data_IF_404887894134
#
_entry.id   IF_404887894134
#
_cell.length_a   1.000
_cell.length_b   1.000
_cell.length_c   1.000
_cell.angle_alpha   90.00
_cell.angle_beta   90.00
_cell.angle_gamma   90.00
#
_symmetry.space_group_name_H-M   'P 1'
#
loop_
_entity.id
_entity.type
_entity.pdbx_description
1 polymer ?
#
# COMPACT_ATOMS: atom_id res chain seq x y z
N UNK A 1 -11.69 -25.29 -10.61
CA UNK A 1 -11.44 -24.89 -9.17
C UNK A 1 -9.98 -24.84 -9.35
N UNK A 2 -8.91 -24.30 -9.86
CA UNK A 2 -8.06 -23.71 -9.96
C UNK A 2 -6.92 -23.95 -8.54
N UNK A 3 -6.28 -24.93 -8.37
CA UNK A 3 -5.44 -24.58 -6.84
C UNK A 3 -4.46 -23.84 -7.41
N UNK A 4 -3.89 -22.91 -6.69
CA UNK A 4 -2.68 -22.04 -7.05
C UNK A 4 -1.47 -23.36 -6.24
N UNK A 5 -0.31 -23.52 -6.30
CA UNK A 5 0.71 -24.17 -6.26
C UNK A 5 1.07 -23.77 -4.80
N UNK A 6 0.78 -24.02 -3.50
CA UNK A 6 1.40 -23.53 -2.49
C UNK A 6 2.91 -22.94 -2.58
N UNK A 7 2.98 -21.76 -2.64
CA UNK A 7 4.64 -21.07 -2.61
C UNK A 7 4.73 -21.51 -0.92
N UNK A 8 6.33 -21.75 -1.26
CA UNK A 8 7.11 -22.31 -0.16
C UNK A 8 7.14 -21.08 1.05
N UNK A 9 6.30 -21.86 2.32
CA UNK A 9 5.93 -20.63 3.18
C UNK A 9 7.60 -20.03 4.15
N UNK A 10 8.29 -20.39 3.83
CA UNK A 10 9.79 -19.75 3.37
C UNK A 10 10.24 -18.88 2.92
N UNK A 11 9.30 -18.46 1.90
CA UNK A 11 9.57 -17.63 0.46
C UNK A 11 8.90 -16.65 0.52
N UNK A 12 7.42 -16.52 1.25
CA UNK A 12 7.19 -15.74 1.37
C UNK A 12 7.47 -14.30 2.20
N UNK A 13 6.86 -12.93 1.85
CA UNK A 13 7.05 -11.72 2.65
C UNK A 13 5.71 -11.82 3.82
N UNK A 14 4.85 -12.11 2.82
CA UNK A 14 3.52 -11.84 3.54
C UNK A 14 2.72 -13.17 3.34
N UNK A 15 1.92 -13.63 4.32
CA UNK A 15 1.00 -14.84 4.16
C UNK A 15 0.04 -15.08 4.95
N UNK A 16 -1.47 -14.87 4.25
CA UNK A 16 -2.62 -14.72 4.80
C UNK A 16 -3.42 -15.78 4.72
N UNK A 17 -4.09 -16.65 5.68
CA UNK A 17 -4.84 -17.53 5.71
C UNK A 17 -6.53 -16.81 6.39
N UNK A 18 -7.43 -17.34 5.82
CA UNK A 18 -8.84 -17.43 5.80
C UNK A 18 -9.11 -16.23 6.53
N UNK A 19 -8.65 -15.16 5.29
CA UNK A 19 -8.95 -13.50 6.17
C UNK A 19 -10.22 -13.18 5.90
N UNK A 20 -10.90 -12.46 7.06
CA UNK A 20 -12.17 -12.16 6.51
C UNK A 20 -12.43 -10.27 7.24
N UNK A 21 -12.94 -9.68 6.74
CA UNK A 21 -12.85 -8.21 7.28
C UNK A 21 -13.96 -7.56 6.96
N UNK A 22 -14.38 -6.52 7.93
CA UNK A 22 -16.13 -6.25 7.71
C UNK A 22 -15.97 -4.52 8.15
N UNK A 23 -16.75 -3.87 7.93
CA UNK A 23 -17.24 -2.55 8.10
C UNK A 23 -18.52 -2.53 8.63
N UNK A 24 -18.50 -2.26 9.55
CA UNK A 24 -20.46 -2.08 10.49
C UNK A 24 -20.82 -3.54 9.85
N UNK A 25 -20.56 -4.93 10.07
CA UNK A 25 -20.89 -5.70 9.63
C UNK A 25 -21.36 -6.17 8.29
N UNK A 26 -20.82 -5.50 8.00
CA UNK A 26 -21.29 -5.57 6.01
C UNK A 26 -19.58 -6.38 5.53
N UNK A 27 -19.17 -7.65 5.04
CA UNK A 27 -18.56 -7.87 5.02
C UNK A 27 -17.93 -7.52 3.23
N UNK A 28 -16.25 -7.28 3.68
CA UNK A 28 -15.68 -6.47 2.49
C UNK A 28 -14.47 -7.37 1.83
N UNK A 29 -13.74 -8.21 2.92
CA UNK A 29 -12.83 -9.21 2.87
C UNK A 29 -13.33 -10.61 3.07
N UNK A 30 -13.67 -11.89 2.59
CA UNK A 30 -14.12 -12.96 2.37
C UNK A 30 -13.65 -14.15 1.59
N UNK A 31 -12.89 -14.95 3.44
CA UNK A 31 -12.01 -16.14 3.04
C UNK A 31 -10.57 -15.95 1.73
N UNK A 32 -9.79 -14.62 2.60
CA UNK A 32 -8.49 -14.34 1.87
C UNK A 32 -7.84 -15.44 1.65
N UNK A 33 -7.20 -15.96 1.37
CA UNK A 33 -5.91 -16.95 0.82
C UNK A 33 -5.13 -16.86 0.33
N UNK A 34 -4.10 -15.86 0.57
CA UNK A 34 -3.14 -14.97 -0.39
C UNK A 34 -1.45 -15.27 0.36
N UNK A 35 -0.67 -15.49 -0.64
CA UNK A 35 0.91 -15.11 -0.56
C UNK A 35 1.45 -14.41 -0.96
N UNK A 36 2.15 -13.43 -0.79
CA UNK A 36 3.00 -12.25 -1.58
C UNK A 36 4.65 -12.78 -1.76
N UNK A 37 5.65 -13.22 -2.51
CA UNK A 37 6.84 -13.52 -2.24
C UNK A 37 7.61 -12.24 -1.82
N UNK A 38 8.76 -13.02 -1.07
CA UNK A 38 9.67 -12.64 -0.68
C UNK A 38 10.37 -12.02 -2.00
N UNK A 39 10.74 -10.35 -1.91
CA UNK A 39 11.57 -9.61 -2.73
C UNK A 39 10.67 -9.68 -4.50
N UNK A 40 9.80 -9.44 -4.28
CA UNK A 40 8.91 -9.69 -5.88
C UNK A 40 8.24 -8.29 -5.46
N UNK A 41 7.26 -8.06 -6.74
CA UNK A 41 7.02 -6.35 -7.08
C UNK A 41 5.48 -7.08 -7.33
N UNK A 42 4.57 -7.16 -6.54
CA UNK A 42 3.00 -7.60 -6.88
C UNK A 42 1.79 -6.73 -6.92
N UNK A 43 1.13 -6.29 -7.80
CA UNK A 43 -0.02 -5.69 -8.08
C UNK A 43 -1.05 -5.91 -7.62
N UNK A 44 -1.97 -5.33 -7.06
CA UNK A 44 -3.13 -5.94 -6.54
C UNK A 44 -3.92 -5.09 -7.42
N UNK A 45 -5.11 -5.90 -8.18
CA UNK A 45 -5.92 -5.33 -9.58
C UNK A 45 -7.16 -5.47 -8.75
N UNK A 46 -8.34 -4.83 -9.26
CA UNK A 46 -9.41 -4.80 -8.77
C UNK A 46 -10.41 -3.75 -8.80
N UNK A 47 -12.00 -4.02 -9.05
CA UNK A 47 -12.57 -3.10 -9.39
C UNK A 47 -12.66 -2.10 -8.04
N UNK A 48 -13.88 -1.04 -8.27
CA UNK A 48 -13.69 0.09 -7.12
C UNK A 48 -14.62 -0.63 -5.55
N UNK A 49 -14.60 -0.46 -4.54
CA UNK A 49 -15.23 -1.73 -3.43
C UNK A 49 -14.33 -3.29 -3.68
N UNK A 50 -13.74 -3.33 -4.26
CA UNK A 50 -13.04 -4.70 -4.16
C UNK A 50 -12.37 -5.18 -2.89
N UNK A 51 -12.53 -4.60 -2.29
CA UNK A 51 -11.81 -4.76 -0.76
C UNK A 51 -10.16 -4.83 -0.61
N UNK A 52 -9.32 -3.87 -1.96
CA UNK A 52 -8.18 -3.79 -1.65
C UNK A 52 -7.60 -2.64 -0.84
N UNK A 53 -8.28 -1.65 -0.31
CA UNK A 53 -7.87 -1.26 0.77
C UNK A 53 -8.27 -1.28 2.04
N UNK A 54 -8.90 -2.18 2.02
CA UNK A 54 -9.20 -2.71 3.58
C UNK A 54 -8.12 -3.91 3.78
N UNK A 55 -7.76 -4.54 2.44
CA UNK A 55 -6.86 -5.42 2.60
C UNK A 55 -5.80 -4.52 3.48
N UNK A 56 -5.46 -3.69 2.55
CA UNK A 56 -4.17 -2.59 3.34
C UNK A 56 -3.96 -2.08 4.73
N UNK A 57 -5.39 -1.83 5.34
CA UNK A 57 -5.90 -1.67 6.37
C UNK A 57 -5.69 -2.81 7.14
N UNK A 58 -5.81 -4.08 7.34
CA UNK A 58 -5.80 -5.09 8.29
C UNK A 58 -4.09 -5.44 7.91
N UNK A 59 -3.25 -5.12 6.46
CA UNK A 59 -1.68 -5.05 6.88
C UNK A 59 -1.12 -4.30 7.51
N UNK A 60 -1.61 -3.12 7.22
CA UNK A 60 -1.34 -2.20 8.10
C UNK A 60 -1.44 -2.39 10.13
N UNK A 61 -2.48 -2.60 10.16
CA UNK A 61 -3.54 -2.83 11.41
C UNK A 61 -4.15 -1.70 11.79
N UNK A 62 -4.28 -0.99 10.89
CA UNK A 62 -5.14 -0.14 10.90
C UNK A 62 -7.13 -0.51 10.70
N UNK A 63 -7.13 -1.80 10.38
CA UNK A 63 -8.29 -2.50 10.97
C UNK A 63 -8.01 -4.23 11.33
N UNK A 64 -8.54 -4.46 12.63
CA UNK A 64 -8.31 -6.04 13.04
C UNK A 64 -9.56 -6.40 11.94
N UNK A 65 -9.64 -7.86 11.38
CA UNK A 65 -9.80 -8.61 10.55
C UNK A 65 -10.98 -9.70 11.72
N UNK A 66 -11.94 -9.95 11.30
CA UNK A 66 -13.32 -10.54 12.29
C UNK A 66 -12.64 -12.14 12.11
N UNK A 67 -11.67 -12.65 11.09
CA UNK A 67 -11.57 -14.02 11.62
C UNK A 67 -10.10 -14.06 10.64
N UNK A 68 -9.06 -15.23 10.56
CA UNK A 68 -8.15 -15.76 9.77
C UNK A 68 -6.71 -14.87 10.60
N UNK A 69 -5.79 -14.80 9.71
CA UNK A 69 -4.22 -14.63 10.43
C UNK A 69 -3.45 -14.10 9.46
N UNK A 70 -2.90 -13.55 9.29
CA UNK A 70 -1.60 -12.81 8.82
C UNK A 70 -0.37 -12.58 9.36
N UNK A 71 0.59 -13.26 8.68
CA UNK A 71 1.90 -13.42 9.12
C UNK A 71 3.30 -12.21 8.04
N UNK A 72 3.79 -12.07 8.61
CA UNK A 72 4.64 -11.67 7.88
C UNK A 72 6.41 -12.34 8.00
N UNK A 73 7.04 -12.70 7.13
CA UNK A 73 8.53 -13.49 7.15
C UNK A 73 8.02 -14.49 8.42
N UNK A 74 7.02 -15.62 8.13
CA UNK A 74 6.27 -16.80 9.14
C UNK A 74 6.16 -16.19 10.57
N UNK A 75 6.17 -15.08 10.99
CA UNK A 75 5.69 -14.45 12.15
C UNK A 75 4.01 -13.65 12.26
N UNK A 76 3.51 -13.40 13.34
CA UNK A 76 2.60 -12.61 13.03
C UNK A 76 2.95 -11.16 12.53
N UNK A 77 1.94 -10.57 11.82
CA UNK A 77 2.28 -9.25 11.58
C UNK A 77 2.31 -8.04 11.91
N UNK A 78 1.44 -8.02 13.03
CA UNK A 78 1.91 -7.56 14.26
C UNK A 78 3.06 -6.97 15.33
N UNK A 79 3.84 -8.46 14.69
CA UNK A 79 5.72 -8.29 15.49
C UNK A 79 6.25 -7.16 14.32
N UNK A 80 6.03 -7.74 13.09
CA UNK A 80 6.75 -7.16 12.13
C UNK A 80 6.48 -5.69 11.73
N UNK A 81 5.35 -4.96 12.04
CA UNK A 81 4.67 -3.76 12.00
C UNK A 81 5.90 -3.51 13.34
N UNK A 82 5.13 -3.88 14.48
CA UNK A 82 6.62 -3.25 15.31
C UNK A 82 7.74 -3.10 15.26
N UNK A 83 8.47 -3.79 14.43
CA UNK A 83 9.83 -3.84 14.17
C UNK A 83 10.38 -2.68 13.37
N UNK A 84 9.26 -2.30 12.67
CA UNK A 84 9.11 -1.17 11.34
C UNK A 84 9.22 -1.39 10.08
N UNK A 85 9.45 -3.21 9.87
CA UNK A 85 9.79 -4.22 8.78
C UNK A 85 8.45 -3.49 8.04
N UNK A 86 7.61 -3.19 7.82
CA UNK A 86 6.22 -2.64 6.72
C UNK A 86 6.12 -0.78 7.04
N UNK A 87 5.88 -0.39 5.37
CA UNK A 87 6.17 1.00 5.05
C UNK A 87 4.65 0.87 4.75
N UNK A 88 4.04 1.93 4.82
CA UNK A 88 2.56 2.32 4.18
C UNK A 88 2.77 3.63 3.11
N UNK A 89 2.45 3.44 2.12
CA UNK A 89 2.09 4.84 1.34
C UNK A 89 0.33 4.90 1.09
N UNK A 90 -0.36 5.30 1.88
CA UNK A 90 -1.50 5.91 1.43
C UNK A 90 -2.22 6.39 0.13
N UNK A 91 -3.46 6.08 -0.09
CA UNK A 91 -4.00 6.43 -1.27
C UNK A 91 -4.23 8.15 -0.97
N UNK A 92 -4.87 8.23 0.01
CA UNK A 92 -5.16 9.40 0.63
C UNK A 92 -4.14 9.66 2.29
N UNK A 93 -3.14 11.28 2.28
CA UNK A 93 -2.45 10.86 3.38
C UNK A 93 -3.65 12.17 3.65
N UNK A 94 -4.09 11.70 5.32
CA UNK A 94 -4.56 12.65 6.06
C UNK A 94 -3.62 14.01 6.76
N UNK A 95 -3.16 14.23 5.75
CA UNK A 95 -1.86 15.08 5.89
C UNK A 95 -2.96 17.20 5.20
N UNK A 96 -3.03 18.24 6.27
CA UNK A 96 -3.22 19.12 6.14
C UNK A 96 -2.26 19.79 5.38
N UNK A 97 -2.27 20.01 4.05
CA UNK A 97 -1.60 20.50 3.23
C UNK A 97 -1.39 21.91 3.17
N UNK A 98 -1.97 22.71 4.42
CA UNK A 98 -2.07 24.20 4.86
C UNK A 98 -1.11 24.18 5.71
N UNK A 99 -0.85 22.89 6.50
CA UNK A 99 0.15 22.83 7.58
C UNK A 99 1.54 23.31 6.98
N UNK A 100 2.24 24.13 7.90
CA UNK A 100 3.16 24.87 7.33
C UNK A 100 4.26 23.91 7.61
N UNK A 101 4.45 22.22 7.22
CA UNK A 101 5.73 21.07 7.30
C UNK A 101 6.77 21.65 6.09
N UNK A 102 7.75 21.47 6.25
CA UNK A 102 8.16 21.69 4.78
C UNK A 102 8.71 19.95 4.37
N UNK A 103 9.01 20.06 3.62
CA UNK A 103 9.39 18.41 2.49
C UNK A 103 10.39 17.71 3.43
N UNK A 104 11.35 18.40 4.06
CA UNK A 104 12.90 17.40 5.00
C UNK A 104 11.32 17.10 6.51
N UNK A 105 10.82 17.78 6.68
CA UNK A 105 10.28 17.33 8.51
C UNK A 105 8.98 16.59 8.11
N UNK A 106 8.61 16.42 6.58
CA UNK A 106 7.41 15.53 6.23
C UNK A 106 8.04 14.36 6.28
N UNK A 107 9.38 13.94 5.20
CA UNK A 107 10.65 13.22 5.49
C UNK A 107 11.18 12.42 6.11
N UNK A 108 11.35 13.00 7.56
CA UNK A 108 12.02 12.88 8.91
C UNK A 108 10.76 12.05 9.52
N UNK A 109 9.37 12.07 9.23
CA UNK A 109 8.65 11.70 10.26
C UNK A 109 8.43 10.17 9.80
N UNK A 110 8.83 9.70 8.61
CA UNK A 110 9.09 8.23 8.09
C UNK A 110 10.17 7.87 9.42
N UNK A 111 11.11 8.22 9.83
CA UNK A 111 11.56 7.93 10.89
C UNK A 111 11.13 7.68 12.32
N UNK A 112 10.35 8.38 12.60
CA UNK A 112 9.46 8.65 14.08
C UNK A 112 9.47 6.80 14.56
N UNK A 113 9.33 5.78 13.74
CA UNK A 113 9.42 4.54 14.35
C UNK A 113 10.94 4.04 14.68
N UNK A 114 11.69 4.25 14.52
CA UNK A 114 13.35 4.43 14.74
C UNK A 114 13.74 5.36 15.50
N UNK A 115 13.22 6.45 15.77
CA UNK A 115 13.69 7.46 16.91
C UNK A 115 12.99 6.70 18.24
N UNK A 116 12.03 6.32 17.99
CA UNK A 116 11.41 5.32 19.16
C UNK A 116 12.19 4.83 20.02
N UNK A 117 13.59 4.35 19.89
CA UNK A 117 15.02 4.06 20.42
C UNK A 117 15.81 5.30 21.00
N UNK A 118 15.36 6.02 20.65
CA UNK A 118 16.47 6.94 20.87
C UNK A 118 16.02 7.78 22.07
N UNK A 119 17.26 8.70 23.15
CA UNK A 119 16.79 9.16 23.91
C UNK A 119 15.37 10.64 24.16
N UNK A 120 14.08 9.79 25.40
CA UNK A 120 13.33 10.54 25.14
C UNK A 120 12.93 12.60 25.02
N UNK A 121 14.43 13.10 25.26
CA UNK A 121 14.43 14.63 25.52
C UNK A 121 14.75 15.08 23.85
N UNK A 122 15.26 13.70 22.77
CA UNK A 122 15.63 14.23 21.43
C UNK A 122 14.63 13.72 20.40
N UNK A 123 13.47 13.85 20.95
CA UNK A 123 12.21 13.25 20.05
C UNK A 123 11.64 15.12 19.97
N UNK A 124 11.51 16.05 21.59
CA UNK A 124 11.08 17.40 21.59
C UNK A 124 12.51 18.61 20.73
N UNK A 125 13.09 17.65 19.81
CA UNK A 125 14.30 18.47 18.81
C UNK A 125 13.51 18.83 17.91
N UNK A 126 14.03 20.12 16.85
CA UNK A 126 13.59 20.83 15.66
C UNK A 126 13.78 19.33 14.91
N UNK A 127 13.74 18.76 13.56
CA UNK A 127 13.76 17.90 13.13
C UNK A 127 15.47 17.57 12.53
N UNK A 128 15.79 19.16 11.69
CA UNK A 128 17.28 19.65 12.41
C UNK A 128 18.33 18.75 13.22
N UNK A 129 17.98 18.32 13.88
CA UNK A 129 18.79 18.34 15.32
C UNK A 129 18.62 16.80 15.50
N UNK A 130 17.77 15.82 14.83
CA UNK A 130 18.24 14.85 15.29
C UNK A 130 19.30 13.80 14.74
N UNK A 131 19.87 12.50 15.13
CA UNK A 131 21.25 12.33 14.50
C UNK A 131 21.20 12.06 13.65
N UNK A 132 22.89 12.06 13.12
CA UNK A 132 22.97 12.31 11.81
C UNK A 132 22.71 11.27 11.02
N UNK A 133 22.76 10.33 11.41
CA UNK A 133 22.78 8.55 10.81
C UNK A 133 20.67 9.15 10.49
N UNK A 134 20.18 9.49 10.85
CA UNK A 134 18.64 9.47 10.80
C UNK A 134 18.56 10.63 9.12
N UNK A 135 19.20 11.87 9.37
CA UNK A 135 19.62 13.17 8.09
C UNK A 135 20.25 12.56 7.36
N UNK A 136 21.01 11.36 6.86
CA UNK A 136 21.60 11.03 6.29
C UNK A 136 20.53 10.09 5.39
N UNK A 137 19.55 9.36 6.39
CA UNK A 137 18.71 8.64 5.14
C UNK A 137 17.67 9.07 4.91
N UNK A 138 16.97 10.26 5.62
CA UNK A 138 16.11 11.30 4.87
C UNK A 138 16.72 12.09 3.82
N UNK A 139 18.03 12.46 3.73
CA UNK A 139 19.07 12.95 2.23
C UNK A 139 18.79 12.33 1.35
N UNK A 140 18.65 10.75 1.33
CA UNK A 140 19.23 9.91 1.00
C UNK A 140 17.89 9.73 0.02
N UNK A 141 16.63 9.07 0.47
CA UNK A 141 15.13 9.13 0.17
C UNK A 141 14.71 10.35 -0.68
N UNK A 142 15.47 11.81 -0.19
CA UNK A 142 15.12 12.63 -0.84
C UNK A 142 16.06 12.82 -2.32
N UNK A 143 17.19 12.64 -2.43
CA UNK A 143 17.90 12.07 -3.56
C UNK A 143 17.55 11.43 -4.46
N UNK A 144 16.59 10.27 -3.82
CA UNK A 144 16.21 8.84 -4.84
C UNK A 144 14.83 9.68 -5.52
N UNK A 145 14.13 10.33 -4.74
CA UNK A 145 13.18 10.94 -5.28
C UNK A 145 13.09 12.50 -6.26
N UNK A 146 14.13 12.74 -6.65
CA UNK A 146 15.19 14.35 -6.83
C UNK A 146 14.00 15.35 -6.08
N UNK A 147 14.13 14.91 -4.96
CA UNK A 147 13.34 16.03 -4.14
C UNK A 147 14.57 16.69 -3.28
N UNK A 148 15.66 16.30 -2.81
CA UNK A 148 16.46 17.48 -2.39
C UNK A 148 16.54 18.87 -1.99
N UNK A 149 16.75 19.27 -3.27
CA UNK A 149 16.71 20.75 -3.59
C UNK A 149 15.13 21.37 -2.97
N UNK A 150 14.08 20.97 -2.85
CA UNK A 150 12.50 21.32 -2.41
C UNK A 150 12.79 21.48 -0.76
N UNK A 151 13.87 20.67 -0.17
CA UNK A 151 13.64 20.19 1.30
C UNK A 151 13.20 20.93 2.04
N UNK A 152 13.41 22.14 1.94
CA UNK A 152 13.25 23.37 3.32
C UNK A 152 12.02 24.11 2.52
N UNK A 153 11.22 23.42 1.47
CA UNK A 153 10.25 23.78 0.92
C UNK A 153 8.97 23.84 1.83
N UNK A 154 7.66 24.42 1.96
CA UNK A 154 6.39 23.99 2.46
C UNK A 154 5.95 23.12 1.22
N UNK A 155 5.52 21.92 2.07
CA UNK A 155 4.85 20.71 1.39
C UNK A 155 3.78 20.81 0.65
N UNK A 156 3.07 21.91 1.20
CA UNK A 156 1.90 22.55 0.52
C UNK A 156 1.73 23.30 -0.70
N UNK A 157 3.03 23.68 -0.97
CA UNK A 157 3.34 24.61 -2.13
C UNK A 157 3.70 23.71 -3.34
N UNK A 158 4.01 22.50 -3.31
CA UNK A 158 4.09 21.48 -4.23
C UNK A 158 3.16 20.91 -5.60
N UNK A 159 3.82 20.72 -6.57
CA UNK A 159 2.90 20.22 -7.19
C UNK A 159 2.19 18.74 -6.87
N UNK A 160 0.88 18.30 -7.51
CA UNK A 160 0.67 16.52 -7.19
C UNK A 160 1.85 15.88 -7.10
N UNK A 161 2.45 15.66 -8.15
CA UNK A 161 3.11 14.62 -8.67
C UNK A 161 4.46 15.27 -7.61
N UNK A 162 4.73 16.22 -7.41
CA UNK A 162 6.23 16.44 -6.29
C UNK A 162 5.57 15.72 -4.59
N UNK A 163 4.35 15.86 -4.30
CA UNK A 163 3.67 15.40 -3.32
C UNK A 163 3.62 14.33 -3.46
N UNK A 164 3.69 13.04 -4.60
CA UNK A 164 3.32 11.84 -4.37
C UNK A 164 5.21 11.50 -4.53
N UNK A 165 6.07 12.47 -4.71
CA UNK A 165 7.51 12.06 -4.98
C UNK A 165 7.85 11.84 -3.19
N UNK A 166 7.29 13.14 -2.75
CA UNK A 166 7.70 13.32 -1.23
C UNK A 166 7.18 12.08 -0.32
N UNK A 167 5.92 11.80 -0.60
CA UNK A 167 5.23 10.75 0.04
C UNK A 167 6.10 9.35 -0.08
N UNK A 168 6.80 9.13 -1.05
CA UNK A 168 7.64 8.16 -1.12
C UNK A 168 8.66 8.03 -0.77
N UNK A 169 9.63 9.20 -0.57
CA UNK A 169 10.57 9.21 0.14
C UNK A 169 10.42 9.14 1.65
N UNK A 170 9.33 9.46 2.02
CA UNK A 170 8.46 9.09 3.14
C UNK A 170 8.42 7.64 3.90
N UNK A 171 8.00 6.90 2.36
CA UNK A 171 8.03 5.41 3.02
C UNK A 171 9.23 5.01 3.27
N UNK A 172 10.13 5.22 1.94
CA UNK A 172 11.64 4.70 1.74
C UNK A 172 12.66 5.30 2.86
N UNK A 173 12.47 6.41 3.50
CA UNK A 173 13.31 6.52 5.07
C UNK A 173 12.52 5.47 6.07
N UNK A 174 11.46 4.79 5.98
CA UNK A 174 11.54 4.11 7.07
C UNK A 174 12.10 2.80 6.59
N UNK A 175 12.91 2.55 5.80
CA UNK A 175 13.82 0.91 5.37
C UNK A 175 12.96 0.18 5.37
N UNK A 176 12.13 -0.05 5.27
CA UNK A 176 11.12 -1.33 5.52
C UNK A 176 11.61 -2.33 4.51
N UNK A 177 11.11 -3.47 5.04
CA UNK A 177 11.24 -4.65 4.11
C UNK A 177 10.11 -4.44 3.27
N UNK A 178 9.35 -4.67 3.78
CA UNK A 178 7.87 -4.34 2.61
C UNK A 178 7.40 -3.06 2.59
N UNK A 179 7.42 -2.89 1.13
CA UNK A 179 6.72 -1.41 0.80
C UNK A 179 5.22 -1.98 0.26
N UNK A 180 4.23 -1.27 1.21
CA UNK A 180 2.51 -1.11 0.63
C UNK A 180 2.18 0.12 0.69
N UNK A 181 1.94 0.18 -1.16
CA UNK A 181 1.78 1.30 -1.58
C UNK A 181 0.15 1.13 -2.85
N UNK A 182 -0.66 2.16 -2.24
CA UNK A 182 -1.99 2.18 -2.48
C UNK A 182 -2.15 3.53 -3.62
N UNK A 183 -1.85 2.76 -4.91
CA UNK A 183 -2.22 3.83 -5.98
C UNK A 183 -1.35 4.87 -6.09
N UNK A 184 -0.12 4.88 -6.20
CA UNK A 184 1.06 5.83 -6.06
C UNK A 184 1.54 6.42 -6.87
N UNK A 185 1.00 6.26 -8.28
CA UNK A 185 1.24 6.39 -9.33
C UNK A 185 -0.21 7.56 -9.86
N UNK A 186 -1.27 7.24 -9.20
CA UNK A 186 -2.71 8.17 -9.53
C UNK A 186 -2.46 9.71 -9.29
N UNK A 187 -3.19 10.27 -10.36
CA UNK A 187 -3.12 11.79 -11.08
C UNK A 187 -1.63 12.41 -10.99
N UNK A 188 -0.52 11.25 -11.00
CA UNK A 188 0.95 11.67 -11.40
C UNK A 188 1.71 11.97 -12.66
N UNK A 189 2.59 13.55 -13.46
CA UNK A 189 2.65 13.58 -14.47
C UNK A 189 3.98 12.65 -14.98
N UNK A 190 3.64 12.58 -16.32
CA UNK A 190 4.49 11.41 -16.64
C UNK A 190 5.81 10.84 -16.34
N UNK A 191 6.92 12.93 -16.14
CA UNK A 191 8.09 12.03 -15.43
C UNK A 191 8.12 11.74 -13.94
N UNK A 192 7.37 12.55 -13.28
CA UNK A 192 7.03 11.75 -12.23
C UNK A 192 7.27 10.40 -11.73
N UNK A 193 6.22 9.72 -12.87
CA UNK A 193 5.35 8.51 -12.81
C UNK A 193 7.10 7.69 -13.19
N UNK A 194 7.25 8.19 -14.09
CA UNK A 194 8.83 7.19 -14.76
C UNK A 194 9.41 7.08 -13.42
N UNK A 195 10.04 8.73 -12.89
CA UNK A 195 11.00 8.38 -11.72
C UNK A 195 10.66 7.50 -10.24
N UNK A 196 9.26 7.64 -10.08
CA UNK A 196 8.80 6.41 -9.34
C UNK A 196 8.89 4.80 -9.36
N UNK A 197 8.43 5.11 -10.87
CA UNK A 197 8.83 3.39 -11.15
C UNK A 197 10.32 2.69 -11.35
N UNK A 198 11.60 3.88 -11.40
CA UNK A 198 12.61 3.22 -11.43
C UNK A 198 13.08 3.50 -9.65
N UNK A 199 12.71 4.11 -9.04
CA UNK A 199 13.13 4.04 -7.69
C UNK A 199 12.50 2.95 -7.10
N UNK A 200 11.29 2.21 -7.56
CA UNK A 200 10.36 0.75 -6.97
C UNK A 200 10.99 -0.06 -7.50
N UNK A 201 11.66 0.21 -8.91
CA UNK A 201 12.99 -1.10 -9.30
C UNK A 201 13.85 -1.28 -8.78
N UNK A 202 14.12 -0.29 -8.15
CA UNK A 202 15.77 -0.50 -7.51
C UNK A 202 15.53 -1.52 -6.03
N UNK A 203 14.24 -0.59 -5.50
CA UNK A 203 14.03 -1.17 -4.28
C UNK A 203 13.65 -2.87 -4.21
N UNK A 204 13.21 -2.63 -4.87
CA UNK A 204 12.51 -4.39 -5.64
C UNK A 204 14.25 -5.15 -5.59
N UNK A 205 14.68 -5.05 -6.59
CA UNK A 205 16.46 -5.48 -7.14
C UNK A 205 17.15 -5.12 -5.96
N UNK A 206 17.17 -4.78 -4.67
CA UNK A 206 17.70 -4.34 -3.72
C UNK A 206 17.06 -5.77 -2.60
N UNK A 207 16.32 -6.20 -3.02
CA UNK A 207 15.54 -7.29 -1.89
C UNK A 207 13.90 -7.04 -1.21
N UNK A 208 13.56 -5.77 -1.55
CA UNK A 208 12.49 -5.79 -0.85
C UNK A 208 11.37 -5.94 -1.44
N UNK A 209 10.27 -6.09 -0.77
CA UNK A 209 8.90 -7.04 -1.17
C UNK A 209 8.39 -5.55 -1.32
N UNK A 210 7.40 -5.46 -2.93
CA UNK A 210 6.89 -4.40 -2.56
C UNK A 210 5.57 -4.62 -3.19
N UNK A 211 4.37 -4.10 -3.04
CA UNK A 211 2.95 -4.70 -2.87
C UNK A 211 2.39 -3.26 -3.42
N UNK A 212 1.45 -2.75 -4.24
CA UNK A 212 0.91 -1.93 -4.35
C UNK A 212 -0.39 -2.31 -5.66
N UNK A 213 -0.95 -1.30 -5.25
CA UNK A 213 -2.45 -1.54 -5.55
C UNK A 213 -2.36 -0.39 -6.90
N UNK A 214 -2.77 -0.64 -7.83
CA UNK A 214 -3.37 0.20 -8.86
C UNK A 214 -4.00 -0.53 -10.11
N UNK A 215 -4.86 0.72 -10.40
CA UNK A 215 -5.56 1.05 -12.13
C UNK A 215 -5.16 0.91 -13.27
N UNK A 216 -3.56 0.98 -13.25
CA UNK A 216 -2.83 1.10 -13.94
C UNK A 216 -2.48 0.10 -14.62
N UNK A 217 -3.53 -1.38 -15.25
CA UNK A 217 -3.04 -2.57 -16.09
C UNK A 217 -1.92 -2.64 -17.24
N UNK A 218 -2.07 -1.63 -18.03
CA UNK A 218 -1.13 -1.88 -19.28
C UNK A 218 0.22 -1.67 -18.75
N UNK A 219 0.20 -0.35 -17.55
CA UNK A 219 1.41 -0.62 -16.99
C UNK A 219 2.13 -1.36 -16.26
N UNK A 220 1.48 -1.79 -15.42
CA UNK A 220 1.63 -3.31 -14.58
C UNK A 220 2.32 -4.23 -14.96
N UNK A 221 1.75 -4.45 -16.01
CA UNK A 221 2.04 -5.57 -17.32
C UNK A 221 3.77 -5.25 -17.25
N UNK A 222 4.36 -4.42 -17.31
CA UNK A 222 5.73 -4.06 -17.46
C UNK A 222 6.55 -4.29 -16.66
N UNK A 223 6.29 -4.07 -15.36
CA UNK A 223 7.24 -3.73 -13.95
C UNK A 223 6.70 -4.66 -13.56
N UNK A 224 5.92 -5.29 -13.05
CA UNK A 224 5.75 -6.33 -11.59
C UNK A 224 6.15 -7.33 -12.19
N UNK A 225 6.19 -8.19 -11.06
CA UNK A 225 6.78 -9.81 -11.53
C UNK A 225 5.23 -10.95 -10.97
N UNK A 226 4.16 -10.26 -10.13
CA UNK A 226 3.29 -10.99 -10.15
C UNK A 226 1.76 -9.88 -9.95
N UNK A 227 0.70 -10.56 -10.28
CA UNK A 227 -0.85 -9.85 -9.96
C UNK A 227 -1.46 -11.01 -9.37
N UNK A 228 -2.40 -10.00 -8.30
CA UNK A 228 -3.43 -10.82 -7.75
C UNK A 228 -4.69 -9.77 -8.13
N UNK A 229 -6.09 -10.42 -8.29
CA UNK A 229 -6.74 -10.37 -9.04
C UNK A 229 -7.97 -10.64 -7.72
N UNK A 230 -8.18 -9.21 -7.32
CA UNK A 230 -9.55 -9.34 -5.98
C UNK A 230 -10.73 -8.58 -6.05
N UNK A 231 -11.77 -9.53 -5.81
CA UNK A 231 -12.88 -8.99 -5.86
C UNK A 231 -14.12 -9.84 -4.41
N UNK A 232 -13.91 -9.22 -3.12
CA UNK A 232 -14.15 -9.10 -2.01
C UNK A 232 -13.31 -10.59 -1.96
N UNK A 233 -13.10 -11.84 -2.80
CA UNK A 233 -12.41 -12.65 -2.43
C UNK A 233 -11.21 -13.03 -3.82
N UNK A 234 -10.17 -13.59 -3.70
CA UNK A 234 -8.99 -13.68 -4.12
C UNK A 234 -9.64 -14.13 -5.63
N UNK A 235 -9.30 -13.86 -7.26
CA UNK A 235 -10.21 -14.26 -7.78
C UNK A 235 -8.86 -14.83 -9.10
N UNK A 236 -7.38 -14.44 -8.64
CA UNK A 236 -6.36 -14.84 -9.76
C UNK A 236 -5.06 -14.82 -8.95
N UNK A 237 -4.18 -15.58 -8.70
CA UNK A 237 -3.36 -14.95 -8.57
C UNK A 237 -2.00 -15.70 -9.66
N UNK A 238 -1.15 -14.82 -10.82
CA UNK A 238 -0.16 -15.28 -11.59
C UNK A 238 0.65 -14.41 -12.27
N UNK A 239 1.23 -14.34 -12.92
CA UNK A 239 2.27 -13.66 -13.62
C UNK A 239 1.35 -12.40 -14.70
N UNK A 240 1.80 -11.45 -14.82
CA UNK A 240 1.14 -9.98 -15.04
C UNK A 240 0.44 -10.48 -16.90
N UNK A 241 0.96 -11.38 -17.24
CA UNK A 241 1.25 -11.87 -18.84
C UNK A 241 -0.76 -12.44 -18.52
N UNK A 242 -0.72 -13.80 -17.75
CA UNK A 242 -1.57 -14.24 -17.61
C UNK A 242 -2.90 -13.36 -17.00
N UNK A 243 -2.66 -12.68 -15.82
CA UNK A 243 -3.93 -12.30 -15.21
C UNK A 243 -3.94 -10.70 -15.57
N UNK A 244 -3.32 -10.25 -16.59
CA UNK A 244 -4.11 -8.95 -16.64
C UNK A 244 -4.21 -9.28 -18.62
N UNK A 245 -4.90 -10.56 -19.23
CA UNK A 245 -5.60 -10.68 -20.88
C UNK A 245 -6.58 -10.26 -20.22
N UNK A 246 -7.18 -9.96 -22.00
CA UNK A 246 -8.34 -9.23 -21.93
C UNK A 246 -9.71 -10.03 -21.57
N UNK A 247 -9.27 -11.54 -21.63
CA UNK A 247 -10.24 -12.60 -21.22
C UNK A 247 -10.49 -12.45 -19.59
N UNK A 248 -9.23 -12.03 -18.84
CA UNK A 248 -9.62 -12.40 -17.54
C UNK A 248 -10.08 -11.20 -16.87
N UNK A 249 -10.06 -10.42 -17.34
CA UNK A 249 -10.04 -8.56 -17.13
C UNK A 249 -11.63 -8.61 -17.51
N UNK A 250 -12.20 -9.25 -18.12
CA UNK A 250 -13.59 -9.65 -18.62
C UNK A 250 -14.18 -10.07 -17.72
N UNK A 251 -14.08 -11.22 -17.47
CA UNK A 251 -14.40 -11.89 -16.46
C UNK A 251 -14.10 -11.40 -14.60
N UNK A 252 -13.50 -10.29 -14.50
CA UNK A 252 -13.62 -9.61 -13.43
C UNK A 252 -14.58 -8.34 -13.27
N UNK A 253 -14.41 -7.93 -14.26
CA UNK A 253 -15.90 -6.76 -15.13
C UNK A 253 -17.08 -7.42 -14.25
N UNK A 254 -17.13 -8.72 -14.97
CA UNK A 254 -18.66 -9.10 -14.78
C UNK A 254 -19.12 -9.73 -13.84
N UNK A 255 -18.58 -10.08 -13.06
CA UNK A 255 -18.30 -10.69 -11.50
C UNK A 255 -18.65 -9.59 -10.56
N UNK A 256 -18.31 -8.39 -11.26
CA UNK A 256 -18.44 -6.78 -10.20
C UNK A 256 -19.42 -6.02 -10.67
N UNK A 257 -20.75 -6.77 -11.78
CA UNK A 257 -21.33 -6.28 -12.37
C UNK A 257 -22.65 -7.15 -11.39
N UNK A 258 -22.57 -8.31 -11.22
CA UNK A 258 -23.59 -9.11 -10.66
C UNK A 258 -24.09 -8.77 -9.12
N UNK A 259 -22.04 -8.74 -8.59
CA UNK A 259 -21.85 -8.28 -7.16
C UNK A 259 -22.81 -7.00 -7.34
N UNK A 260 -22.92 -5.67 -7.46
CA UNK A 260 -23.76 -4.54 -7.24
C UNK A 260 -25.20 -5.01 -7.60
N UNK A 261 -25.58 -5.54 -8.47
CA UNK A 261 -26.88 -5.77 -8.15
C UNK A 261 -27.48 -6.82 -7.46
N UNK A 262 -26.79 -7.68 -6.41
CA UNK A 262 -27.30 -8.17 -5.10
C UNK A 262 -27.05 -7.22 -4.02
N UNK A 263 -26.14 -6.93 -3.83
CA UNK A 263 -25.67 -5.57 -2.88
C UNK A 263 -26.83 -3.94 -2.87
N UNK A 264 -27.44 -4.15 -4.01
CA UNK A 264 -28.51 -3.17 -4.29
C UNK A 264 -29.91 -3.49 -4.05
N UNK A 265 -30.15 -5.13 -3.94
CA UNK A 265 -31.08 -6.41 -3.91
C UNK A 265 -31.08 -6.54 -2.62
N UNK A 266 -30.52 -6.35 -1.55
CA UNK A 266 -29.88 -6.26 -0.26
C UNK A 266 -30.05 -5.26 0.72
N UNK A 267 -30.17 -3.95 0.14
CA UNK A 267 -30.55 -2.73 0.71
C UNK A 267 -32.19 -2.78 1.28
N UNK A 268 -32.24 -2.86 2.53
CA UNK A 268 -33.56 -2.85 3.50
C UNK A 268 -34.58 -1.41 2.34
N UNK A 269 -35.90 -1.69 1.65
CA UNK A 269 -36.55 -0.39 1.14
C UNK A 269 -36.43 0.88 2.89
N UNK A 270 -35.60 1.80 2.82
CA UNK A 270 -36.25 2.64 3.93
C UNK A 270 -37.45 2.82 3.74
N UNK A 271 -38.27 2.39 4.13
CA UNK A 271 -39.48 2.44 4.53
C UNK A 271 -39.92 4.53 4.23
N UNK A 272 -40.54 4.93 3.91
CA UNK A 272 -41.15 6.17 3.80
C UNK A 272 -42.52 6.22 5.13
N UNK A 273 -41.99 6.42 6.30
CA UNK A 273 -43.18 6.92 6.85
C UNK A 273 -42.56 8.13 7.73
N UNK A 274 -42.96 9.26 7.28
CA UNK A 274 -42.97 10.19 7.98
C UNK A 274 -43.90 11.55 7.16
N UNK A 275 -44.75 11.27 7.15
CA UNK A 275 -45.90 12.70 6.74
C UNK A 275 -47.54 11.63 7.87
N UNK A 276 -47.90 12.00 8.23
CA UNK A 276 -48.96 12.74 9.03
C UNK A 276 -48.75 12.92 10.55
#
# INVERSE_FOLDING_TARGET
>A
MFMTPPLDPAAAAIDITALYAAYHRQPVLENINLSFPAGKWTAIVGPNGAGKSTLFHVLTGSMKPLRGRVDAFGEPIAIQRKAGNIAYMAQREAIEWDFPISVWETVMGGRYGHMRRDALWRRLLPARWYAPSHQQVVRKALEDVDMLALADQPIGALSGGQKKRVLLARTLAQQAKILLLDEPLAGVDPPSEQLILNVLKREREAGRTVVMVTHDMPGARRYVDHVVLINRIVRGVGSPEEMLSDARLAELAVSSIEQSSNDQALRPTACSAAQE
#
